data_IF_208400776012
#
_entry.id   IF_208400776012
#
_cell.length_a   1.000
_cell.length_b   1.000
_cell.length_c   1.000
_cell.angle_alpha   90.00
_cell.angle_beta   90.00
_cell.angle_gamma   90.00
#
_symmetry.space_group_name_H-M   'P 1'
#
loop_
_entity.id
_entity.type
_entity.pdbx_description
1 polymer ?
#
# COMPACT_ATOMS: atom_id res chain seq x y z
N UNK A 1 19.73 -18.36 52.31
CA UNK A 1 20.16 -16.94 52.01
C UNK A 1 19.99 -16.70 50.62
N UNK A 2 18.91 -15.18 50.53
CA UNK A 2 18.46 -14.87 49.50
C UNK A 2 18.70 -13.57 49.00
N UNK A 3 19.86 -13.49 48.09
CA UNK A 3 19.95 -11.73 47.55
C UNK A 3 18.76 -11.83 46.94
N UNK A 4 18.35 -11.12 46.83
CA UNK A 4 17.45 -10.09 46.09
C UNK A 4 17.76 -9.27 45.29
N UNK A 5 17.37 -9.70 44.23
CA UNK A 5 17.70 -9.35 42.62
C UNK A 5 17.03 -7.78 42.15
N UNK A 6 16.58 -7.05 43.06
CA UNK A 6 16.02 -5.76 42.99
C UNK A 6 16.44 -4.80 41.96
N UNK A 7 17.60 -5.13 41.54
CA UNK A 7 18.72 -4.30 40.47
C UNK A 7 18.16 -4.09 38.99
N UNK A 8 18.50 -5.68 38.76
CA UNK A 8 17.88 -6.23 37.87
C UNK A 8 16.57 -6.12 36.93
N UNK A 9 15.59 -6.40 38.34
CA UNK A 9 14.22 -5.87 37.74
C UNK A 9 13.72 -4.90 37.00
N UNK A 10 14.74 -3.34 37.75
CA UNK A 10 14.75 -2.21 37.73
C UNK A 10 15.59 -2.27 36.10
N UNK A 11 16.85 -2.60 35.60
CA UNK A 11 17.41 -2.46 34.79
C UNK A 11 16.69 -3.23 33.97
N UNK A 12 15.98 -4.61 33.89
CA UNK A 12 15.20 -5.50 32.75
C UNK A 12 14.14 -4.85 32.08
N UNK A 13 13.11 -3.87 33.54
CA UNK A 13 12.47 -3.04 32.56
C UNK A 13 12.99 -1.86 32.19
N UNK A 14 13.65 -0.88 32.57
CA UNK A 14 14.81 0.01 31.97
C UNK A 14 14.84 -0.80 30.00
N UNK A 15 15.43 -1.70 29.93
CA UNK A 15 15.80 -2.31 29.00
C UNK A 15 14.52 -2.78 27.90
N UNK A 16 13.87 -3.02 28.31
CA UNK A 16 12.34 -3.29 27.89
C UNK A 16 11.62 -1.87 27.27
N UNK A 17 11.80 -0.77 28.34
CA UNK A 17 11.39 0.71 27.90
C UNK A 17 12.26 1.64 26.83
N UNK A 18 13.61 1.29 26.93
CA UNK A 18 14.58 1.72 25.92
C UNK A 18 14.09 0.96 24.43
N UNK A 19 13.91 -0.18 24.57
CA UNK A 19 13.88 -0.88 23.41
C UNK A 19 12.30 -0.78 22.65
N UNK A 20 11.42 -0.36 23.34
CA UNK A 20 10.20 -0.10 23.35
C UNK A 20 9.75 1.36 22.50
N UNK A 21 10.99 2.31 23.17
CA UNK A 21 11.18 4.19 22.69
C UNK A 21 11.80 3.61 21.41
N UNK A 22 12.96 3.11 21.33
CA UNK A 22 13.53 2.89 20.10
C UNK A 22 12.86 2.40 18.42
N UNK A 23 11.79 1.32 19.21
CA UNK A 23 11.07 1.16 18.08
C UNK A 23 10.10 2.16 17.56
N UNK A 24 9.06 2.57 18.25
CA UNK A 24 8.56 3.79 18.54
C UNK A 24 9.32 5.10 17.61
N UNK A 25 10.34 5.76 17.98
CA UNK A 25 11.33 6.37 17.25
C UNK A 25 11.56 6.33 15.79
N UNK A 26 11.93 4.65 15.72
CA UNK A 26 11.93 4.52 14.22
C UNK A 26 11.22 4.44 13.62
N UNK A 27 9.30 3.89 14.01
CA UNK A 27 8.34 3.73 13.66
C UNK A 27 7.84 5.61 12.83
N UNK A 28 7.87 6.09 13.80
CA UNK A 28 7.89 7.11 13.41
C UNK A 28 8.61 8.13 12.47
N UNK A 29 9.60 7.89 12.22
CA UNK A 29 10.81 8.54 11.33
C UNK A 29 10.40 7.79 9.82
N UNK A 30 9.71 6.24 9.73
CA UNK A 30 9.03 5.83 8.62
C UNK A 30 7.79 6.82 8.48
N UNK A 31 6.90 6.99 9.31
CA UNK A 31 5.77 7.33 9.16
C UNK A 31 5.65 8.72 8.63
N UNK A 32 6.47 9.67 9.58
CA UNK A 32 6.59 11.09 8.88
C UNK A 32 7.64 11.13 7.63
N UNK A 33 8.37 10.06 7.02
CA UNK A 33 8.64 9.72 6.07
C UNK A 33 7.52 9.62 4.83
N UNK A 34 6.87 8.69 5.05
CA UNK A 34 5.51 8.54 4.75
C UNK A 34 4.59 9.46 3.70
N UNK A 35 4.06 10.50 5.07
CA UNK A 35 3.05 11.76 4.64
C UNK A 35 3.89 12.39 4.16
N UNK A 36 5.48 12.85 4.19
CA UNK A 36 6.09 13.69 3.32
C UNK A 36 6.11 13.28 2.16
N UNK A 37 6.41 12.16 2.20
CA UNK A 37 6.35 11.53 0.18
C UNK A 37 5.02 11.56 -0.21
N UNK A 38 3.83 11.27 0.40
CA UNK A 38 2.64 11.70 -0.36
C UNK A 38 2.06 13.05 -0.87
N UNK A 39 2.14 13.72 0.36
CA UNK A 39 1.87 15.19 0.24
C UNK A 39 2.98 15.69 -0.72
N UNK A 40 4.62 15.42 -0.77
CA UNK A 40 4.72 15.60 -2.06
C UNK A 40 4.76 14.90 -3.64
N UNK A 41 3.49 14.24 -3.50
CA UNK A 41 3.29 13.51 -4.89
C UNK A 41 3.41 12.48 -5.04
N UNK A 42 4.18 11.29 -4.00
CA UNK A 42 4.80 10.30 -4.72
C UNK A 42 4.25 9.26 -3.19
N UNK A 43 2.64 8.73 -3.66
CA UNK A 43 1.39 8.90 -3.29
C UNK A 43 2.70 6.77 -3.47
N UNK A 44 2.82 6.46 -3.90
CA UNK A 44 3.45 5.02 -3.67
C UNK A 44 4.84 5.05 -2.70
N UNK A 45 5.82 5.97 -2.57
CA UNK A 45 6.54 5.77 -1.39
C UNK A 45 5.79 6.23 -0.16
N UNK A 46 4.98 6.91 -0.33
CA UNK A 46 3.96 7.03 1.12
C UNK A 46 3.50 6.09 1.80
N UNK A 47 2.91 5.38 0.62
CA UNK A 47 2.09 3.61 1.11
C UNK A 47 3.45 3.03 1.78
N UNK A 48 4.23 2.92 0.81
CA UNK A 48 5.20 1.74 1.15
C UNK A 48 5.89 2.06 2.70
N UNK A 49 6.26 3.78 3.10
CA UNK A 49 7.01 4.27 4.24
C UNK A 49 5.88 3.93 5.45
N UNK A 50 4.65 4.33 5.05
CA UNK A 50 4.01 4.37 6.28
C UNK A 50 3.50 2.48 6.48
N UNK A 51 3.26 1.41 5.79
CA UNK A 51 3.95 0.14 5.59
C UNK A 51 4.67 -0.33 6.72
N UNK A 52 6.02 0.02 6.26
CA UNK A 52 7.48 -0.08 7.35
C UNK A 52 7.24 0.88 7.98
N UNK A 53 6.85 1.72 8.42
CA UNK A 53 5.99 2.21 10.20
C UNK A 53 5.59 1.32 10.93
N UNK A 54 4.64 0.32 10.51
CA UNK A 54 4.07 -1.03 10.93
C UNK A 54 4.96 -1.73 11.39
N UNK A 55 6.25 -2.02 11.30
CA UNK A 55 7.47 -3.25 11.23
C UNK A 55 7.83 -3.11 12.76
N UNK A 56 8.43 -1.89 12.97
CA UNK A 56 9.35 -2.05 14.27
C UNK A 56 8.35 -1.76 15.63
N UNK A 57 7.09 -1.63 15.27
CA UNK A 57 5.99 -1.59 16.64
C UNK A 57 4.74 -2.81 16.37
N UNK A 58 5.00 -3.69 15.50
CA UNK A 58 4.71 -5.30 15.57
C UNK A 58 5.02 -6.07 16.75
N UNK A 59 6.16 -5.75 17.58
CA UNK A 59 6.13 -7.12 19.17
C UNK A 59 5.41 -6.11 19.54
N UNK A 60 4.76 -4.81 19.50
CA UNK A 60 4.06 -4.31 20.80
C UNK A 60 2.84 -3.97 20.31
N UNK A 61 1.89 -4.68 19.13
CA UNK A 61 0.89 -4.23 19.14
C UNK A 61 -0.49 -4.78 20.18
N UNK A 62 -0.11 -5.19 21.14
CA UNK A 62 -0.83 -5.37 21.74
C UNK A 62 -0.63 -5.08 22.95
N UNK A 63 0.29 -3.64 22.85
CA UNK A 63 0.33 -2.31 24.04
C UNK A 63 -0.22 -1.21 23.22
N UNK A 64 -0.70 -0.13 24.37
CA UNK A 64 -0.97 0.99 24.06
C UNK A 64 0.38 1.64 23.76
N UNK A 65 0.49 2.41 22.94
CA UNK A 65 1.77 3.31 22.23
C UNK A 65 1.19 4.80 21.99
N UNK A 66 0.73 5.30 22.89
CA UNK A 66 0.57 6.70 22.80
C UNK A 66 1.95 7.38 22.55
N UNK A 67 1.81 8.30 21.38
CA UNK A 67 3.04 9.48 20.80
C UNK A 67 2.01 11.06 21.01
N UNK A 68 2.85 11.83 21.27
CA UNK A 68 2.50 13.03 20.99
C UNK A 68 2.81 13.46 19.45
N UNK A 69 1.66 13.16 18.82
CA UNK A 69 1.72 14.03 17.60
C UNK A 69 1.17 15.36 17.08
N UNK A 70 1.99 17.07 16.70
CA UNK A 70 1.42 17.58 16.98
C UNK A 70 0.53 18.93 18.22
N UNK A 71 0.76 17.70 19.33
CA UNK A 71 0.16 18.45 20.79
C UNK A 71 -1.02 17.61 20.66
N UNK A 72 -1.44 16.60 20.16
CA UNK A 72 -2.35 15.34 20.22
C UNK A 72 -1.91 14.33 20.57
N UNK A 73 -2.31 13.66 21.81
CA UNK A 73 -2.12 12.61 22.24
C UNK A 73 -2.68 11.10 21.20
N UNK A 74 -1.89 10.68 20.38
CA UNK A 74 -2.48 9.68 19.76
C UNK A 74 -2.03 8.26 19.68
N UNK A 75 -2.55 7.22 19.10
CA UNK A 75 -1.81 5.85 19.53
C UNK A 75 -1.24 5.69 17.85
N UNK A 76 0.42 5.48 17.76
CA UNK A 76 0.73 5.32 16.59
C UNK A 76 0.51 3.83 15.60
N UNK A 77 -0.31 2.86 15.99
CA UNK A 77 -0.53 2.03 15.36
C UNK A 77 -1.88 2.38 14.53
N UNK A 78 -2.76 3.11 15.58
CA UNK A 78 -3.87 3.13 14.39
C UNK A 78 -3.80 4.43 13.85
N UNK A 79 -3.00 5.40 14.27
CA UNK A 79 -2.86 6.77 13.46
C UNK A 79 -2.15 6.11 12.24
N UNK A 80 -1.17 5.14 11.72
CA UNK A 80 -0.66 4.55 11.07
C UNK A 80 -1.41 3.64 9.79
N UNK A 81 -2.35 3.03 10.73
CA UNK A 81 -2.78 2.29 9.72
C UNK A 81 -4.98 3.67 9.04
N UNK A 82 -4.59 4.39 9.71
CA UNK A 82 -5.90 5.46 9.08
C UNK A 82 -5.10 6.16 7.96
N UNK A 83 -4.23 6.50 8.49
CA UNK A 83 -3.48 7.19 7.31
C UNK A 83 -3.08 6.30 5.75
N UNK A 84 -2.90 5.01 6.25
CA UNK A 84 -3.12 4.16 4.95
C UNK A 84 -4.05 4.02 3.85
N UNK A 85 -5.18 3.74 4.87
CA UNK A 85 -6.58 3.47 4.39
C UNK A 85 -6.95 4.97 4.16
N UNK A 86 -6.68 5.99 4.86
CA UNK A 86 -6.89 7.36 4.06
C UNK A 86 -6.67 7.70 2.68
N UNK A 87 -5.25 6.77 2.52
CA UNK A 87 -4.31 7.01 1.22
C UNK A 87 -4.86 6.57 0.55
N UNK A 88 -5.47 4.89 0.47
CA UNK A 88 -5.94 4.24 -0.40
C UNK A 88 -7.46 4.53 -0.57
N UNK A 89 -8.09 5.34 -0.03
CA UNK A 89 -9.34 5.67 -0.55
C UNK A 89 -9.86 6.99 -1.16
N UNK A 90 -8.58 7.70 -1.45
CA UNK A 90 -8.19 8.71 -2.34
C UNK A 90 -7.36 8.31 -3.39
N UNK A 91 -7.11 7.28 -3.46
CA UNK A 91 -6.57 6.74 -5.02
C UNK A 91 -7.93 6.25 -6.24
N UNK A 92 -8.34 6.85 -6.74
CA UNK A 92 -9.19 5.85 -8.13
C UNK A 92 -8.50 5.88 -9.43
N UNK A 93 -8.83 4.41 -9.58
CA UNK A 93 -8.47 4.01 -10.49
C UNK A 93 -10.00 3.81 -11.71
N UNK A 94 -9.81 4.21 -12.75
CA UNK A 94 -10.96 4.01 -13.94
C UNK A 94 -9.75 3.80 -15.43
N UNK A 95 -10.90 3.03 -16.10
CA UNK A 95 -10.52 2.98 -16.95
C UNK A 95 -10.60 4.24 -18.38
N UNK A 96 -9.53 4.10 -19.06
CA UNK A 96 -9.53 5.06 -20.14
C UNK A 96 -10.95 4.44 -21.36
N UNK A 97 -11.18 3.46 -21.36
CA UNK A 97 -12.11 3.24 -22.12
C UNK A 97 -13.09 2.19 -21.43
N UNK A 98 -14.54 2.64 -20.99
CA UNK A 98 -15.04 2.02 -20.67
C UNK A 98 -15.46 0.84 -20.92
N UNK A 99 -15.84 0.60 -22.66
CA UNK A 99 -16.32 -0.57 -23.05
C UNK A 99 -15.22 -0.80 -24.68
N UNK A 100 -15.53 -1.97 -24.30
CA UNK A 100 -14.91 -2.82 -26.00
C UNK A 100 -15.24 -3.60 -26.45
N UNK A 101 -15.99 -3.42 -28.13
CA UNK A 101 -16.03 -3.96 -28.77
C UNK A 101 -15.17 -5.29 -29.98
N UNK A 102 -15.74 -6.09 -29.57
CA UNK A 102 -14.51 -7.35 -30.16
C UNK A 102 -15.12 -8.63 -30.43
N UNK A 103 -14.19 -9.61 -31.48
CA UNK A 103 -14.90 -10.96 -31.82
C UNK A 103 -14.36 -11.84 -31.19
N UNK A 104 -15.01 -12.90 -30.88
CA UNK A 104 -13.85 -13.91 -30.17
C UNK A 104 -13.06 -14.40 -31.42
N UNK A 105 -11.98 -14.27 -30.88
CA UNK A 105 -10.88 -15.51 -31.73
C UNK A 105 -9.93 -13.75 -31.80
N UNK A 106 -10.14 -12.66 -31.29
CA UNK A 106 -9.31 -11.41 -31.63
C UNK A 106 -8.73 -10.68 -30.02
N UNK A 107 -7.10 -10.37 -30.62
CA UNK A 107 -6.80 -10.01 -29.64
C UNK A 107 -6.90 -8.53 -29.14
N UNK A 108 -7.28 -8.19 -27.65
CA UNK A 108 -7.54 -6.59 -26.80
C UNK A 108 -5.45 -6.28 -27.14
N UNK A 109 -5.45 -5.25 -27.97
CA UNK A 109 -3.81 -4.62 -27.81
C UNK A 109 -4.18 -3.68 -26.28
N UNK A 110 -2.80 -3.37 -26.28
CA UNK A 110 -2.71 -2.70 -25.06
C UNK A 110 -3.51 -1.10 -24.72
N UNK A 111 -3.01 -0.53 -25.83
CA UNK A 111 -4.07 0.66 -26.50
C UNK A 111 -5.32 1.06 -25.46
N UNK A 112 -5.85 -0.30 -25.80
CA UNK A 112 -7.59 -0.57 -25.68
C UNK A 112 -7.84 -0.84 -24.11
N UNK A 113 -7.12 -1.27 -23.47
CA UNK A 113 -6.46 -1.74 -22.15
C UNK A 113 -6.09 -0.75 -21.30
N UNK A 114 -6.35 0.35 -20.69
CA UNK A 114 -5.42 1.11 -20.28
C UNK A 114 -5.87 1.54 -18.95
N UNK A 115 -5.75 1.61 -17.77
CA UNK A 115 -6.03 2.53 -16.70
C UNK A 115 -5.62 3.38 -15.85
N UNK A 116 -6.03 4.59 -15.42
CA UNK A 116 -5.48 5.50 -15.05
C UNK A 116 -5.87 5.69 -13.79
N UNK A 117 -4.54 5.79 -12.82
CA UNK A 117 -4.74 5.72 -11.24
C UNK A 117 -4.63 7.61 -11.07
N UNK A 118 -5.44 7.91 -10.48
CA UNK A 118 -5.12 9.49 -9.56
C UNK A 118 -5.50 9.67 -8.45
N UNK A 119 -4.92 10.52 -7.65
CA UNK A 119 -4.81 10.70 -6.27
C UNK A 119 -5.55 11.93 -6.03
N UNK A 120 -6.48 12.11 -5.12
CA UNK A 120 -7.24 13.19 -4.75
C UNK A 120 -8.37 13.65 -6.21
N UNK A 121 -8.87 13.26 -6.55
CA UNK A 121 -9.01 13.09 -7.90
C UNK A 121 -8.52 13.44 -9.25
N UNK A 122 -7.50 14.16 -9.01
CA UNK A 122 -6.97 14.68 -10.03
C UNK A 122 -5.26 14.40 -10.62
N UNK A 123 -4.60 14.21 -9.71
CA UNK A 123 -3.17 14.38 -9.75
C UNK A 123 -2.98 12.90 -10.26
N UNK A 124 -2.08 12.61 -11.19
CA UNK A 124 -1.89 11.34 -11.76
C UNK A 124 -0.75 10.81 -10.58
N UNK A 125 -0.97 9.08 -10.60
CA UNK A 125 0.28 8.42 -9.62
C UNK A 125 1.06 7.86 -10.33
N UNK A 126 2.69 8.28 -10.34
CA UNK A 126 3.15 7.26 -11.08
C UNK A 126 3.84 6.35 -10.13
N UNK A 127 3.75 5.51 -11.21
CA UNK A 127 4.89 3.49 -10.70
C UNK A 127 4.11 2.75 -9.53
N UNK A 128 2.69 3.07 -9.57
CA UNK A 128 1.73 3.12 -8.59
C UNK A 128 1.15 1.24 -9.39
N UNK A 129 1.44 0.10 -8.33
CA UNK A 129 1.32 -1.35 -8.95
C UNK A 129 -0.02 -1.40 -8.65
N UNK A 130 -0.55 -1.88 -10.26
CA UNK A 130 -2.11 -2.33 -10.77
C UNK A 130 -1.87 -4.01 -10.50
N UNK A 131 -2.54 -4.70 -9.95
CA UNK A 131 -3.03 -5.94 -10.49
C UNK A 131 -4.70 -5.90 -11.34
N UNK A 132 -4.65 -6.72 -12.35
CA UNK A 132 -5.91 -7.01 -13.02
C UNK A 132 -7.08 -8.23 -13.33
N UNK A 133 -7.86 -8.23 -12.93
CA UNK A 133 -8.78 -9.56 -13.37
C UNK A 133 -9.40 -9.19 -14.60
N UNK A 134 -9.77 -10.44 -14.73
CA UNK A 134 -10.48 -11.05 -15.94
C UNK A 134 -11.19 -11.98 -16.11
N UNK A 135 -12.70 -11.46 -16.45
CA UNK A 135 -13.30 -12.80 -16.10
C UNK A 135 -12.95 -13.76 -16.66
N UNK A 136 -13.11 -13.99 -18.15
CA UNK A 136 -12.58 -15.46 -18.86
C UNK A 136 -11.86 -16.34 -17.96
N UNK A 137 -10.54 -15.75 -17.66
CA UNK A 137 -9.48 -16.72 -17.38
C UNK A 137 -8.12 -15.75 -16.56
N UNK A 138 -7.34 -16.11 -15.91
CA UNK A 138 -6.17 -16.10 -15.42
C UNK A 138 -5.93 -15.37 -16.50
N UNK A 139 -4.73 -14.14 -16.36
CA UNK A 139 -3.59 -13.33 -17.12
C UNK A 139 -2.26 -13.53 -16.79
N UNK A 140 -1.22 -14.10 -17.57
CA UNK A 140 -0.01 -14.45 -17.14
C UNK A 140 0.27 -13.03 -16.93
N UNK A 141 0.26 -12.07 -17.78
CA UNK A 141 0.76 -10.48 -17.15
C UNK A 141 -0.18 -9.14 -16.89
N UNK A 142 -0.91 -10.21 -15.90
CA UNK A 142 -1.75 -9.26 -14.94
C UNK A 142 -0.94 -8.31 -14.09
N UNK A 143 -0.24 -7.62 -13.77
CA UNK A 143 0.29 -6.82 -13.07
C UNK A 143 0.89 -6.14 -13.84
N UNK A 144 1.05 -4.36 -13.65
CA UNK A 144 2.14 -3.63 -14.59
C UNK A 144 2.41 -2.13 -13.37
N UNK A 145 2.80 -1.29 -12.94
CA UNK A 145 3.11 -0.23 -12.80
C UNK A 145 2.25 0.98 -13.97
N UNK A 146 1.81 2.06 -13.27
CA UNK A 146 1.80 3.04 -13.82
C UNK A 146 2.60 4.09 -14.24
N UNK A 147 2.92 5.14 -15.21
CA UNK A 147 3.59 5.76 -15.65
C UNK A 147 3.48 7.02 -15.51
N UNK A 148 4.43 8.18 -15.51
CA UNK A 148 4.62 9.32 -15.13
C UNK A 148 2.83 9.69 -15.08
N UNK A 149 2.05 9.49 -16.26
CA UNK A 149 1.01 9.79 -16.72
C UNK A 149 -0.13 9.43 -15.64
N UNK A 150 0.35 8.77 -15.42
CA UNK A 150 -1.04 7.38 -14.32
C UNK A 150 -1.28 6.34 -14.86
N UNK A 151 -0.90 6.43 -16.10
CA UNK A 151 -1.68 5.30 -17.08
C UNK A 151 -0.75 3.79 -16.96
N UNK A 152 -1.62 2.75 -16.80
CA UNK A 152 -1.02 1.18 -16.99
C UNK A 152 -1.76 0.42 -17.93
N UNK A 153 -1.27 -0.47 -18.61
CA UNK A 153 -1.99 -0.85 -20.24
C UNK A 153 -1.31 -2.03 -20.28
N UNK A 154 -2.33 -2.73 -20.22
CA UNK A 154 -2.34 -4.59 -20.43
C UNK A 154 -2.84 -5.07 -22.25
N UNK A 155 -2.54 -6.07 -22.35
CA UNK A 155 -3.02 -6.89 -23.32
C UNK A 155 -3.47 -8.27 -23.24
N UNK A 156 -4.53 -8.61 -24.25
CA UNK A 156 -4.86 -10.15 -24.12
C UNK A 156 -4.57 -10.42 -25.78
N UNK A 157 -3.48 -11.65 -25.58
CA UNK A 157 -3.65 -12.51 -26.79
C UNK A 157 -5.13 -12.93 -27.61
N UNK A 158 -6.28 -13.37 -27.30
CA UNK A 158 -6.98 -13.92 -27.55
C UNK A 158 -8.51 -14.04 -26.68
N UNK A 159 -8.99 -13.28 -26.77
CA UNK A 159 -10.42 -13.40 -26.11
C UNK A 159 -11.01 -14.75 -26.72
N UNK A 160 -11.37 -15.91 -25.82
CA UNK A 160 -12.16 -17.27 -25.99
C UNK A 160 -13.51 -17.26 -25.80
N UNK A 161 -13.69 -16.35 -24.83
CA UNK A 161 -15.18 -16.04 -24.18
C UNK A 161 -16.39 -16.59 -25.23
N UNK A 162 -17.41 -17.51 -24.91
CA UNK A 162 -18.48 -17.45 -25.50
C UNK A 162 -19.79 -16.54 -24.63
N UNK A 163 -19.39 -16.11 -23.74
CA UNK A 163 -20.19 -15.00 -23.08
C UNK A 163 -20.52 -13.72 -23.99
N UNK A 164 -21.45 -13.16 -24.01
CA UNK A 164 -21.96 -11.66 -24.80
C UNK A 164 -20.92 -10.63 -23.72
N UNK A 165 -20.82 -10.60 -22.69
CA UNK A 165 -19.83 -10.09 -22.03
C UNK A 165 -18.80 -10.55 -21.27
N UNK A 166 -17.66 -9.94 -21.15
CA UNK A 166 -16.95 -10.24 -19.96
C UNK A 166 -16.39 -8.77 -19.22
N UNK A 167 -15.72 -8.75 -18.18
CA UNK A 167 -15.27 -7.50 -17.29
C UNK A 167 -13.88 -7.63 -17.08
N UNK A 168 -13.16 -6.36 -16.77
CA UNK A 168 -11.69 -6.44 -17.05
C UNK A 168 -11.38 -5.40 -15.88
N UNK A 169 -11.26 -5.80 -14.64
CA UNK A 169 -11.01 -4.11 -13.66
C UNK A 169 -9.51 -4.61 -13.10
N UNK A 170 -9.50 -3.47 -12.40
CA UNK A 170 -7.90 -2.77 -12.23
C UNK A 170 -8.33 -2.94 -11.07
N UNK A 171 -7.20 -3.21 -9.89
CA UNK A 171 -7.01 -2.59 -8.55
C UNK A 171 -5.34 -2.58 -8.09
N UNK A 172 -5.04 -1.79 -6.85
CA UNK A 172 -4.13 -1.70 -6.47
C UNK A 172 -3.61 -2.89 -6.03
N UNK A 173 -2.00 -3.36 -6.23
CA UNK A 173 -1.38 -4.44 -5.72
C UNK A 173 -1.03 -4.20 -4.15
N UNK A 174 -1.85 -4.34 -3.43
CA UNK A 174 -1.22 -4.06 -2.24
C UNK A 174 -0.01 -5.40 -1.66
N UNK A 175 0.25 -6.52 -2.62
CA UNK A 175 1.34 -7.61 -2.44
C UNK A 175 2.60 -6.88 -2.62
N UNK A 176 2.82 -6.08 -3.89
CA UNK A 176 3.90 -5.32 -4.41
C UNK A 176 4.24 -4.02 -3.29
N UNK A 177 3.34 -3.60 -2.98
CA UNK A 177 3.38 -2.96 -1.85
C UNK A 177 3.85 -2.65 -0.12
N UNK A 178 3.52 -4.48 -0.17
CA UNK A 178 4.17 -4.72 1.30
C UNK A 178 5.68 -5.89 0.84
N UNK A 179 5.67 -5.84 -0.57
CA UNK A 179 6.99 -6.94 -0.49
C UNK A 179 7.83 -5.50 -0.72
N UNK A 180 7.92 -4.26 -0.98
CA UNK A 180 8.60 -3.29 -1.34
C UNK A 180 8.76 -2.39 0.26
N UNK A 181 7.88 -2.74 0.87
CA UNK A 181 8.27 -2.26 2.21
C UNK A 181 9.31 -3.21 3.12
N UNK A 182 9.19 -4.35 2.57
CA UNK A 182 9.93 -5.45 3.68
C UNK A 182 9.30 -6.33 4.22
N UNK A 183 7.64 -6.29 4.39
CA UNK A 183 6.63 -6.72 5.16
C UNK A 183 6.96 -8.08 4.63
N UNK A 184 7.20 -9.11 4.79
CA UNK A 184 6.88 -10.16 4.28
C UNK A 184 6.61 -11.34 5.53
#
# INVERSE_FOLDING_TARGET
>A
YWVYYRLSKAQYQQLKDKRKNDAITRSLDFFTSGINAREGGDVRLGLVQMVKALEPIKPYFSESLPVDINGTEVYLGNEIFKEISNTLAQITIAPVKNNINIKTGQSIASSMLTFRAFFRGSSPIASLPLGVEYSEKPLRNNRQRTNSAGNASFDIDVVRSKKSFESFSAKVDLNDILTEAGTE
#
